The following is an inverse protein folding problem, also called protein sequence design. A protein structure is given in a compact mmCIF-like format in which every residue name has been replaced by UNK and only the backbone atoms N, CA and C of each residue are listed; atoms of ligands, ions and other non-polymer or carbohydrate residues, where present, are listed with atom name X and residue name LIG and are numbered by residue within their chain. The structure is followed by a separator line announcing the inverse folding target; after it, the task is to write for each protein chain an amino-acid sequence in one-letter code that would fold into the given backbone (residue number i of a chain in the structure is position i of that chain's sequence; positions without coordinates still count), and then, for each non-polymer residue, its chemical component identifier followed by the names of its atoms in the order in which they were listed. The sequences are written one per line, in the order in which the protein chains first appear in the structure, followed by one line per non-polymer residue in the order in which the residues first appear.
data_IF_312059815326
#
_entry.id   IF_312059815326
#
_cell.length_a   1.000
_cell.length_b   1.000
_cell.length_c   1.000
_cell.angle_alpha   90.00
_cell.angle_beta   90.00
_cell.angle_gamma   90.00
#
_symmetry.space_group_name_H-M   'P 1'
#
loop_
_entity.id
_entity.type
_entity.pdbx_description
1 polymer ?
#
# COMPACT_ATOMS: atom_id res chain seq x y z
N UNK A 1 49.50 -77.09 42.66
CA UNK A 1 48.31 -76.48 43.49
C UNK A 1 48.14 -75.64 43.74
N UNK A 2 47.72 -74.36 43.48
CA UNK A 2 46.17 -74.45 43.65
C UNK A 2 45.91 -73.61 45.20
N UNK A 3 45.43 -72.53 45.40
CA UNK A 3 44.34 -71.53 44.68
C UNK A 3 44.21 -70.42 44.58
N UNK A 4 44.17 -68.98 43.65
CA UNK A 4 44.11 -67.89 43.94
C UNK A 4 42.37 -67.83 43.85
N UNK A 5 41.47 -67.60 44.63
CA UNK A 5 40.18 -67.25 44.97
C UNK A 5 40.07 -65.68 43.70
N UNK A 6 39.16 -66.05 42.47
CA UNK A 6 38.45 -65.21 42.26
C UNK A 6 37.60 -64.63 42.61
N UNK A 7 37.19 -63.74 43.16
CA UNK A 7 35.92 -63.03 43.61
C UNK A 7 35.40 -62.65 42.48
N UNK A 8 33.48 -63.19 42.06
CA UNK A 8 32.90 -62.98 41.15
C UNK A 8 32.65 -61.23 40.68
N UNK A 9 33.07 -61.43 39.22
CA UNK A 9 33.23 -59.72 38.52
C UNK A 9 31.41 -60.00 38.95
N UNK A 10 31.46 -58.45 39.64
CA UNK A 10 29.33 -58.17 39.31
C UNK A 10 29.33 -57.66 37.79
N UNK A 11 28.23 -58.93 37.35
CA UNK A 11 27.88 -58.24 35.97
C UNK A 11 27.64 -56.57 36.10
N UNK A 12 27.98 -56.06 35.25
CA UNK A 12 27.54 -54.50 34.97
C UNK A 12 26.42 -54.53 34.54
N UNK A 13 25.06 -54.02 35.85
CA UNK A 13 23.82 -53.19 35.13
C UNK A 13 23.95 -52.70 33.89
N UNK A 14 22.83 -52.88 32.68
CA UNK A 14 22.78 -52.41 32.01
C UNK A 14 22.80 -50.70 32.11
N UNK A 15 23.43 -50.02 32.09
CA UNK A 15 23.52 -48.42 32.41
C UNK A 15 22.41 -48.50 31.61
N UNK A 16 21.03 -47.86 31.67
CA UNK A 16 19.55 -47.71 31.16
C UNK A 16 19.32 -45.86 31.10
N UNK A 17 20.60 -45.46 31.03
CA UNK A 17 20.85 -44.10 31.16
C UNK A 17 22.01 -43.32 29.91
N UNK A 18 22.33 -44.37 29.26
CA UNK A 18 22.89 -44.07 28.27
C UNK A 18 22.54 -43.40 26.81
N UNK A 19 21.43 -42.97 27.12
CA UNK A 19 20.59 -41.82 26.19
C UNK A 19 20.34 -40.18 26.83
N UNK A 20 20.44 -39.78 27.76
CA UNK A 20 20.46 -38.63 28.41
C UNK A 20 22.01 -37.90 28.69
N UNK A 21 22.90 -38.25 27.74
CA UNK A 21 24.11 -37.16 28.12
C UNK A 21 23.99 -35.98 26.82
N UNK A 22 24.06 -34.52 27.21
CA UNK A 22 23.91 -33.44 26.47
C UNK A 22 24.56 -33.72 25.49
N UNK A 23 24.28 -33.89 24.30
CA UNK A 23 24.77 -33.86 23.08
C UNK A 23 25.52 -32.05 22.90
N UNK A 24 27.31 -31.91 23.95
CA UNK A 24 27.81 -30.71 23.48
C UNK A 24 28.33 -30.90 21.94
N UNK A 25 27.25 -30.10 21.17
CA UNK A 25 27.98 -29.16 19.81
C UNK A 25 29.42 -28.81 19.94
N UNK A 26 30.23 -29.27 19.46
CA UNK A 26 31.73 -28.35 19.24
C UNK A 26 31.21 -27.70 18.91
N UNK A 27 31.28 -26.29 19.20
CA UNK A 27 30.81 -24.66 18.41
C UNK A 27 31.91 -24.91 16.99
N UNK A 28 31.04 -25.30 16.04
CA UNK A 28 32.03 -25.23 14.70
C UNK A 28 32.76 -24.21 14.39
N UNK A 29 33.84 -24.59 13.44
CA UNK A 29 35.41 -23.79 13.67
C UNK A 29 34.42 -22.07 12.80
N UNK A 30 34.88 -21.07 13.78
CA UNK A 30 34.68 -19.79 13.62
C UNK A 30 34.49 -19.35 11.90
N UNK A 31 33.08 -19.21 11.68
CA UNK A 31 32.63 -18.42 10.52
C UNK A 31 32.89 -17.59 10.87
N UNK A 32 33.91 -16.86 10.56
CA UNK A 32 34.10 -15.62 10.64
C UNK A 32 32.73 -14.54 10.58
N UNK A 33 31.81 -14.33 11.65
CA UNK A 33 31.35 -13.29 11.22
C UNK A 33 31.59 -12.66 9.98
N UNK A 34 31.07 -12.30 9.19
CA UNK A 34 31.14 -10.94 8.09
C UNK A 34 30.59 -9.68 9.28
N UNK A 35 31.40 -9.17 10.10
CA UNK A 35 30.95 -7.95 10.64
C UNK A 35 31.29 -7.15 9.54
N UNK A 36 30.45 -7.23 8.21
CA UNK A 36 30.79 -6.38 7.27
C UNK A 36 28.66 -5.83 7.95
N UNK A 37 28.45 -4.74 8.52
CA UNK A 37 27.47 -3.97 8.30
C UNK A 37 27.06 -3.76 6.87
N UNK A 38 26.48 -4.63 6.21
CA UNK A 38 26.50 -4.61 4.42
C UNK A 38 25.66 -3.29 3.81
N UNK A 39 26.78 -2.85 3.96
CA UNK A 39 26.29 -1.06 3.96
C UNK A 39 25.73 -1.27 2.64
N UNK A 40 25.36 -1.85 2.21
CA UNK A 40 24.18 -1.98 0.38
C UNK A 40 23.18 -2.66 1.51
N UNK A 41 22.74 -3.13 2.59
CA UNK A 41 21.37 -3.65 2.53
C UNK A 41 20.51 -2.23 3.58
N UNK A 42 21.91 -1.57 4.34
CA UNK A 42 21.80 -0.43 5.29
C UNK A 42 21.09 0.90 3.98
N UNK A 43 21.52 0.78 2.94
CA UNK A 43 21.12 1.77 2.00
C UNK A 43 20.00 1.27 1.41
N UNK A 44 19.38 0.05 0.92
CA UNK A 44 18.45 -0.64 0.31
C UNK A 44 17.17 -0.38 1.86
N UNK A 45 17.39 -0.28 3.13
CA UNK A 45 16.44 -0.36 3.73
C UNK A 45 16.19 1.05 4.21
N UNK A 46 17.36 1.80 4.28
CA UNK A 46 16.85 3.41 4.49
C UNK A 46 16.06 3.88 2.89
N UNK A 47 16.35 3.54 1.90
CA UNK A 47 15.71 3.70 0.52
C UNK A 47 14.48 3.56 0.57
N UNK A 48 13.76 1.93 1.26
CA UNK A 48 12.24 1.44 1.45
C UNK A 48 11.54 2.09 2.59
N UNK A 49 12.27 2.66 3.48
CA UNK A 49 11.81 3.77 4.49
C UNK A 49 11.41 5.06 3.55
N UNK A 50 11.76 5.45 3.19
CA UNK A 50 12.02 6.81 2.67
C UNK A 50 10.36 6.53 1.24
N UNK A 51 10.24 5.27 0.70
CA UNK A 51 9.37 4.90 -0.40
C UNK A 51 7.99 4.44 0.37
N UNK A 52 8.06 3.55 1.63
CA UNK A 52 7.13 3.64 2.39
C UNK A 52 6.56 5.03 2.77
N UNK A 53 7.14 5.58 3.37
CA UNK A 53 6.70 7.48 4.03
C UNK A 53 6.06 7.93 2.65
N UNK A 54 6.38 7.57 1.38
CA UNK A 54 5.58 8.01 0.29
C UNK A 54 4.75 7.47 0.21
N UNK A 55 4.50 6.34 -0.23
CA UNK A 55 3.30 5.47 -0.49
C UNK A 55 2.16 6.20 1.16
N UNK A 56 2.62 6.07 2.04
CA UNK A 56 1.51 6.50 3.08
C UNK A 56 1.11 8.18 3.11
N UNK A 57 2.16 8.89 2.60
CA UNK A 57 1.70 10.13 2.22
C UNK A 57 0.51 10.74 1.05
N UNK A 58 0.92 9.35 0.45
CA UNK A 58 0.21 9.65 -1.45
C UNK A 58 -1.01 9.75 -0.79
N UNK A 59 -1.22 8.12 -0.16
CA UNK A 59 -2.63 7.58 0.49
C UNK A 59 -3.95 8.56 1.32
N UNK A 60 -2.74 9.50 2.36
CA UNK A 60 -3.28 10.27 2.84
C UNK A 60 -4.05 11.30 1.63
N UNK A 61 -3.25 11.68 1.00
CA UNK A 61 -3.30 12.88 0.22
C UNK A 61 -4.81 12.79 -0.78
N UNK A 62 -5.27 10.93 -0.81
CA UNK A 62 -5.87 10.31 -1.86
C UNK A 62 -7.13 10.80 -0.74
N UNK A 63 -7.22 10.55 0.06
CA UNK A 63 -8.41 10.34 1.04
C UNK A 63 -8.72 11.77 1.36
N UNK A 64 -7.84 12.73 1.61
CA UNK A 64 -8.34 14.22 1.26
C UNK A 64 -8.53 14.24 -0.04
N UNK A 65 -8.09 14.70 -0.89
CA UNK A 65 -9.10 14.63 -2.14
C UNK A 65 -10.10 13.85 -2.74
N UNK A 66 -10.80 13.25 -1.92
CA UNK A 66 -11.88 12.01 -1.90
C UNK A 66 -12.82 13.02 -1.51
N UNK A 67 -12.64 13.43 -0.31
CA UNK A 67 -13.35 14.01 0.62
C UNK A 67 -13.16 15.25 0.25
N UNK A 68 -12.65 16.34 -0.61
CA UNK A 68 -13.01 17.55 -1.12
C UNK A 68 -13.68 17.63 -2.36
N UNK A 69 -13.27 15.74 -3.32
CA UNK A 69 -13.81 16.28 -4.01
C UNK A 69 -15.63 15.93 -4.33
N UNK A 70 -16.05 15.24 -2.97
CA UNK A 70 -16.89 14.66 -3.11
C UNK A 70 -17.78 15.69 -2.55
N UNK A 71 -17.47 16.95 -1.68
CA UNK A 71 -18.33 17.77 -1.59
C UNK A 71 -18.44 18.85 -2.31
N UNK A 72 -17.69 18.61 -3.27
CA UNK A 72 -17.86 19.82 -4.65
C UNK A 72 -18.22 19.13 -5.81
N UNK A 73 -18.47 18.09 -5.96
CA UNK A 73 -19.80 17.28 -7.13
C UNK A 73 -21.33 17.19 -6.34
N UNK A 74 -21.51 17.33 -4.68
CA UNK A 74 -22.70 17.87 -4.11
C UNK A 74 -22.82 18.92 -4.35
N UNK A 75 -21.65 19.88 -4.32
CA UNK A 75 -22.43 21.93 -4.53
C UNK A 75 -22.85 21.56 -5.68
N UNK A 76 -22.05 20.91 -6.60
CA UNK A 76 -22.23 21.09 -8.32
C UNK A 76 -23.86 20.92 -8.88
N UNK A 77 -23.72 19.67 -7.85
CA UNK A 77 -25.20 18.68 -8.41
C UNK A 77 -26.33 19.78 -7.72
N UNK A 78 -26.45 20.06 -6.12
CA UNK A 78 -27.50 21.27 -5.92
C UNK A 78 -27.65 22.12 -6.70
N UNK A 79 -26.31 22.98 -7.20
CA UNK A 79 -26.89 24.28 -8.00
C UNK A 79 -27.66 23.87 -9.25
N UNK A 80 -27.37 22.47 -9.76
CA UNK A 80 -27.25 22.31 -11.06
C UNK A 80 -28.88 21.62 -10.97
N UNK A 81 -29.60 20.87 -10.03
CA UNK A 81 -30.86 20.64 -9.79
C UNK A 81 -31.49 21.87 -9.82
N UNK A 82 -31.26 23.02 -8.87
CA UNK A 82 -31.87 23.92 -8.90
C UNK A 82 -32.08 24.68 -10.15
N UNK A 83 -31.20 24.67 -10.72
CA UNK A 83 -31.41 25.29 -12.69
C UNK A 83 -32.26 24.31 -13.33
N UNK A 84 -32.27 23.23 -13.34
CA UNK A 84 -33.20 22.02 -13.86
C UNK A 84 -34.81 22.32 -13.10
N UNK A 85 -34.69 22.43 -12.23
CA UNK A 85 -36.18 22.64 -11.73
C UNK A 85 -37.09 24.09 -12.10
N UNK A 86 -36.27 25.24 -12.09
CA UNK A 86 -36.76 26.27 -12.80
C UNK A 86 -36.89 26.42 -14.06
N UNK A 87 -35.87 25.30 -15.10
CA UNK A 87 -36.26 25.96 -16.43
C UNK A 87 -37.60 24.81 -16.93
N UNK A 88 -38.03 24.37 -15.81
CA UNK A 88 -39.32 23.66 -16.13
C UNK A 88 -39.92 24.53 -16.26
N UNK A 89 -40.28 25.88 -15.27
CA UNK A 89 -41.50 26.80 -14.92
C UNK A 89 -41.38 27.57 -15.92
N UNK A 90 -39.82 27.79 -16.69
CA UNK A 90 -39.37 29.37 -17.10
C UNK A 90 -38.66 28.81 -18.75
N UNK A 91 -39.43 29.60 -19.51
CA UNK A 91 -38.56 29.45 -21.10
C UNK A 91 -36.85 29.82 -21.32
N UNK A 92 -36.24 30.55 -20.33
CA UNK A 92 -35.31 31.37 -20.64
C UNK A 92 -34.22 31.41 -19.32
N UNK A 93 -33.81 30.15 -19.01
CA UNK A 93 -32.89 29.75 -17.92
C UNK A 93 -32.14 29.21 -18.63
N UNK A 94 -30.26 30.17 -18.53
CA UNK A 94 -29.20 29.54 -19.15
C UNK A 94 -29.12 28.19 -18.71
N UNK A 95 -28.38 26.76 -19.62
CA UNK A 95 -28.40 25.45 -18.62
C UNK A 95 -26.88 25.71 -17.86
N UNK A 96 -26.37 27.22 -17.60
CA UNK A 96 -24.73 27.15 -17.25
C UNK A 96 -25.51 28.57 -16.00
N UNK A 97 -25.36 28.19 -15.09
CA UNK A 97 -25.85 29.56 -13.69
C UNK A 97 -24.06 29.75 -13.34
N UNK A 98 -23.93 30.67 -13.73
CA UNK A 98 -22.33 32.27 -13.27
C UNK A 98 -21.69 30.94 -12.35
N UNK A 99 -22.33 30.81 -11.49
CA UNK A 99 -21.85 30.22 -10.45
C UNK A 99 -21.22 29.01 -10.11
N UNK A 100 -21.26 28.15 -11.35
CA UNK A 100 -21.17 26.68 -11.17
C UNK A 100 -19.63 26.78 -11.58
N UNK A 101 -18.75 28.11 -12.60
CA UNK A 101 -17.38 27.67 -13.03
C UNK A 101 -16.41 27.58 -11.95
N UNK A 102 -16.80 28.46 -10.74
CA UNK A 102 -15.74 28.40 -9.45
C UNK A 102 -15.62 26.64 -8.97
N UNK A 103 -17.00 25.97 -8.63
CA UNK A 103 -16.69 24.57 -8.83
C UNK A 103 -15.91 23.72 -9.44
N UNK A 104 -16.70 23.51 -10.69
CA UNK A 104 -15.52 23.01 -11.73
C UNK A 104 -14.12 23.65 -11.84
N UNK A 105 -13.67 24.77 -11.75
CA UNK A 105 -12.17 24.74 -11.90
C UNK A 105 -11.81 24.16 -10.21
N UNK A 106 -12.39 24.41 -9.60
CA UNK A 106 -11.72 23.60 -8.22
C UNK A 106 -11.66 21.77 -8.30
N UNK A 107 -12.93 21.35 -8.85
CA UNK A 107 -12.87 19.94 -8.91
C UNK A 107 -12.00 19.55 -10.03
N UNK A 108 -11.53 20.08 -11.35
CA UNK A 108 -10.62 20.08 -12.26
C UNK A 108 -8.79 20.04 -11.54
N UNK A 109 -9.22 20.94 -10.85
CA UNK A 109 -7.69 20.98 -9.79
C UNK A 109 -7.68 19.62 -8.87
N UNK A 110 -8.80 19.16 -8.02
CA UNK A 110 -8.49 18.07 -7.59
C UNK A 110 -8.44 16.81 -8.41
N UNK A 111 -9.46 16.80 -9.44
CA UNK A 111 -8.50 15.35 -10.45
C UNK A 111 -7.27 14.86 -10.76
N UNK A 112 -6.69 16.66 -11.28
CA UNK A 112 -5.48 16.68 -11.46
C UNK A 112 -4.46 16.13 -10.81
N UNK A 113 -5.03 16.18 -8.73
CA UNK A 113 -4.43 15.43 -8.08
C UNK A 113 -4.06 14.18 -8.30
N UNK A 114 -5.34 13.06 -8.77
CA UNK A 114 -5.51 11.69 -8.82
C UNK A 114 -4.43 11.38 -9.57
N UNK A 115 -4.71 11.58 -11.13
CA UNK A 115 -3.53 11.79 -11.99
C UNK A 115 -2.00 12.01 -11.27
N UNK A 116 -2.11 13.23 -10.45
CA UNK A 116 -0.04 13.21 -10.36
C UNK A 116 0.21 12.00 -9.00
N UNK A 117 -1.24 11.78 -8.24
CA UNK A 117 -0.82 10.25 -7.42
C UNK A 117 -0.76 9.00 -8.32
N UNK A 118 -1.42 9.39 -9.09
CA UNK A 118 -1.16 7.44 -10.06
C UNK A 118 0.39 7.54 -10.57
N UNK A 119 0.52 8.90 -11.14
CA UNK A 119 2.13 8.90 -12.02
C UNK A 119 3.40 8.29 -10.80
N UNK A 120 3.17 9.47 -9.34
CA UNK A 120 3.81 9.39 -8.59
C UNK A 120 3.99 8.30 -7.81
N UNK A 121 2.85 7.06 -7.82
CA UNK A 121 3.10 5.82 -7.56
C UNK A 121 3.83 4.68 -8.54
N UNK A 122 3.65 5.34 -9.88
CA UNK A 122 4.18 4.60 -10.71
C UNK A 122 6.06 4.92 -10.93
N UNK A 123 5.58 6.14 -10.36
CA UNK A 123 7.19 6.26 -10.28
C UNK A 123 7.88 6.09 -8.65
N UNK A 124 7.21 5.51 -7.74
CA UNK A 124 8.00 4.68 -6.57
C UNK A 124 8.03 3.29 -6.87
N UNK A 125 7.16 2.31 -7.84
CA UNK A 125 7.03 1.78 -8.66
C UNK A 125 8.21 1.12 -9.17
N UNK A 126 8.76 1.61 -9.67
CA UNK A 126 10.03 1.84 -10.84
C UNK A 126 11.24 2.19 -9.56
N UNK A 127 11.47 3.04 -8.13
CA UNK A 127 11.95 3.27 -7.58
C UNK A 127 12.66 1.77 -6.46
N UNK A 128 11.51 1.15 -6.87
CA UNK A 128 11.44 -0.25 -5.63
C UNK A 128 12.01 -1.39 -6.51
N UNK A 129 11.81 -1.66 -7.97
CA UNK A 129 12.43 -2.39 -8.99
C UNK A 129 13.20 -2.05 -8.97
N UNK A 130 14.10 -0.65 -9.19
CA UNK A 130 15.59 -0.74 -9.06
C UNK A 130 16.39 -1.28 -7.57
N UNK A 131 15.47 -0.71 -6.25
CA UNK A 131 16.10 -1.44 -5.20
C UNK A 131 16.25 -3.12 -5.17
N UNK A 132 15.52 -4.30 -6.12
CA UNK A 132 15.60 -4.60 -6.19
C UNK A 132 16.70 -5.92 -6.79
N UNK A 133 17.27 -4.56 -7.69
CA UNK A 133 18.20 -5.24 -8.56
C UNK A 133 19.95 -4.75 -8.03
N UNK A 134 19.91 -4.38 -6.45
CA UNK A 134 20.90 -3.80 -5.99
C UNK A 134 21.43 -5.29 -5.03
N UNK A 135 22.91 -5.52 -5.30
CA UNK A 135 23.74 -6.21 -4.67
C UNK A 135 23.75 -6.01 -3.37
N UNK A 136 22.98 -6.77 -2.60
CA UNK A 136 22.74 -6.94 -0.70
C UNK A 136 21.54 -6.88 -0.79
N UNK A 137 20.09 -6.49 -1.50
CA UNK A 137 19.04 -6.93 -1.84
C UNK A 137 18.58 -8.50 -2.18
N UNK A 138 19.12 -9.31 -0.94
CA UNK A 138 19.01 -10.89 -1.23
C UNK A 138 17.01 -10.63 -1.51
N UNK A 139 16.62 -11.49 -2.84
CA UNK A 139 15.03 -11.77 -2.54
C UNK A 139 14.27 -12.35 -1.59
N UNK A 140 15.21 -13.33 -0.83
CA UNK A 140 15.05 -13.56 0.86
C UNK A 140 14.78 -12.88 1.71
N UNK A 141 15.44 -11.33 1.80
CA UNK A 141 15.87 -10.61 2.87
C UNK A 141 14.61 -9.79 3.32
N UNK A 142 14.37 -10.36 4.75
CA UNK A 142 12.89 -10.04 5.28
C UNK A 142 13.42 -7.99 5.91
N UNK A 143 12.99 -7.20 5.38
CA UNK A 143 13.45 -5.86 5.75
C UNK A 143 12.49 -5.20 6.74
N UNK A 144 11.72 -5.66 7.06
CA UNK A 144 10.57 -5.15 7.95
C UNK A 144 10.33 -6.13 8.90
N UNK A 145 8.66 -6.64 9.06
CA UNK A 145 8.05 -7.67 9.71
C UNK A 145 8.15 -8.80 9.32
N UNK A 146 7.38 -9.39 8.01
CA UNK A 146 7.20 -10.78 7.37
C UNK A 146 7.48 -9.96 5.62
N UNK A 147 7.10 -9.22 5.65
CA UNK A 147 7.72 -8.58 3.91
C UNK A 147 8.55 -8.56 3.14
N UNK A 148 9.11 -9.35 2.03
CA UNK A 148 10.30 -9.09 1.78
C UNK A 148 10.13 -7.87 0.46
N UNK A 149 11.30 -7.59 -0.48
CA UNK A 149 10.71 -6.76 -1.03
C UNK A 149 9.68 -6.97 -2.25
N UNK A 150 10.09 -8.39 -2.98
CA UNK A 150 8.55 -8.76 -3.77
C UNK A 150 7.55 -8.16 -3.45
N UNK A 151 7.16 -8.29 -2.22
CA UNK A 151 6.05 -7.94 -1.53
C UNK A 151 5.92 -6.52 -2.02
N UNK A 152 6.61 -5.70 -1.31
CA UNK A 152 6.66 -4.36 -1.56
C UNK A 152 6.34 -3.65 -3.12
N UNK A 153 7.05 -4.88 -4.07
CA UNK A 153 6.90 -4.30 -5.52
C UNK A 153 5.36 -4.42 -6.36
N UNK A 154 5.09 -6.02 -5.28
CA UNK A 154 3.73 -6.51 -5.84
C UNK A 154 2.57 -5.53 -5.60
N UNK A 155 2.22 -5.30 -3.61
CA UNK A 155 1.53 -4.26 -3.74
C UNK A 155 1.40 -3.10 -4.74
N UNK A 156 2.55 -2.33 -5.03
CA UNK A 156 3.20 -1.04 -5.21
C UNK A 156 2.61 -0.99 -6.63
N UNK A 157 2.78 -2.29 -7.58
CA UNK A 157 2.06 -2.38 -8.46
C UNK A 157 0.52 -2.71 -8.48
N UNK A 158 -0.03 -2.93 -8.13
CA UNK A 158 -1.30 -3.54 -7.94
C UNK A 158 -2.13 -1.89 -7.53
N UNK A 159 -1.53 -1.11 -6.90
CA UNK A 159 -1.75 0.11 -6.11
C UNK A 159 -1.58 1.23 -7.62
N UNK A 160 -0.67 1.15 -8.49
CA UNK A 160 -0.51 1.92 -9.76
C UNK A 160 -1.40 1.91 -10.58
N UNK A 161 -1.56 0.43 -10.31
CA UNK A 161 -3.13 0.26 -11.96
C UNK A 161 -4.00 0.43 -11.02
N UNK A 162 -4.44 0.77 -9.65
CA UNK A 162 -6.34 0.92 -9.46
C UNK A 162 -5.95 2.55 -9.66
N UNK A 163 -4.72 3.11 -9.39
CA UNK A 163 -4.98 5.01 -9.43
C UNK A 163 -5.18 5.02 -10.60
N UNK A 164 -4.51 4.45 -11.38
CA UNK A 164 -4.49 4.62 -13.01
C UNK A 164 -5.67 4.80 -13.63
N UNK A 165 -6.32 3.65 -12.77
CA UNK A 165 -8.14 3.74 -13.75
C UNK A 165 -8.89 4.44 -12.75
N UNK A 166 -8.93 4.38 -11.39
CA UNK A 166 -9.94 5.73 -10.87
C UNK A 166 -9.74 7.05 -11.21
N UNK A 167 -8.16 7.45 -11.40
CA UNK A 167 -7.65 8.99 -12.15
C UNK A 167 -8.07 8.99 -13.27
N UNK A 168 -8.92 8.05 -14.11
CA UNK A 168 -9.58 8.02 -15.81
C UNK A 168 -10.87 8.30 -15.29
N UNK A 169 -11.72 7.80 -14.08
CA UNK A 169 -12.47 8.17 -13.74
C UNK A 169 -13.22 9.20 -13.09
N UNK A 170 -12.34 9.98 -12.39
CA UNK A 170 -12.29 11.06 -11.52
C UNK A 170 -12.39 12.46 -12.85
N UNK A 171 -11.11 11.94 -13.44
CA UNK A 171 -11.02 13.23 -14.79
C UNK A 171 -12.76 12.95 -15.65
N UNK A 172 -12.91 12.19 -15.98
CA UNK A 172 -14.14 11.68 -16.74
C UNK A 172 -15.57 12.69 -16.08
N UNK A 173 -15.84 12.17 -14.67
CA UNK A 173 -16.56 13.31 -13.51
C UNK A 173 -16.31 14.35 -13.86
N UNK A 174 -15.44 14.60 -13.79
CA UNK A 174 -15.02 16.10 -13.64
C UNK A 174 -15.20 16.94 -15.01
N UNK A 175 -14.90 16.25 -15.94
CA UNK A 175 -15.01 17.33 -17.46
C UNK A 175 -16.36 17.00 -17.75
N UNK A 176 -17.35 16.47 -17.05
CA UNK A 176 -19.25 15.70 -17.76
C UNK A 176 -19.64 15.94 -16.31
N UNK A 177 -19.58 16.68 -15.68
CA UNK A 177 -20.68 16.54 -14.40
C UNK A 177 -21.04 17.82 -14.40
N UNK A 178 -20.58 19.26 -15.17
CA UNK A 178 -21.17 20.09 -15.14
C UNK A 178 -22.48 20.67 -16.83
N UNK A 179 -21.68 19.44 -17.43
CA UNK A 179 -22.53 19.12 -18.78
C UNK A 179 -24.21 18.73 -18.71
N UNK A 180 -23.97 17.92 -17.60
CA UNK A 180 -25.40 16.89 -17.43
C UNK A 180 -26.86 18.11 -17.43
N UNK A 181 -27.29 17.06 -18.32
CA UNK A 181 -29.02 17.84 -18.48
C UNK A 181 -29.97 17.50 -17.62
N UNK A 182 -29.98 16.19 -17.19
CA UNK A 182 -30.89 15.49 -16.85
C UNK A 182 -29.99 15.83 -14.80
N UNK A 183 -31.21 15.30 -13.84
CA UNK A 183 -30.91 15.04 -12.55
C UNK A 183 -30.18 13.35 -12.53
N UNK A 184 -30.77 12.58 -13.11
CA UNK A 184 -30.44 11.26 -12.93
C UNK A 184 -28.69 11.01 -13.37
N UNK A 185 -28.34 12.08 -14.56
CA UNK A 185 -26.92 12.08 -14.55
C UNK A 185 -26.04 12.69 -14.03
N UNK A 186 -26.57 14.06 -13.27
CA UNK A 186 -25.73 14.60 -12.44
C UNK A 186 -25.64 13.69 -10.85
N UNK A 187 -26.88 12.91 -10.74
CA UNK A 187 -26.61 11.51 -8.87
C UNK A 187 -25.70 10.61 -9.99
N UNK A 188 -25.41 10.52 -11.40
CA UNK A 188 -25.29 9.31 -11.76
C UNK A 188 -23.11 9.42 -11.15
N UNK A 189 -23.12 11.10 -11.67
CA UNK A 189 -21.63 11.33 -11.68
C UNK A 189 -21.15 11.96 -10.71
N UNK A 190 -21.83 12.26 -9.57
CA UNK A 190 -21.80 12.39 -7.56
C UNK A 190 -21.81 10.97 -7.29
N UNK A 191 -22.40 9.51 -7.52
CA UNK A 191 -22.03 8.84 -6.95
C UNK A 191 -20.88 7.84 -7.83
N UNK A 192 -20.34 7.99 -8.72
CA UNK A 192 -18.57 7.84 -9.88
C UNK A 192 -18.18 8.74 -8.44
N UNK A 193 -17.98 9.86 -8.43
CA UNK A 193 -17.18 10.21 -7.79
C UNK A 193 -17.21 9.79 -5.78
N UNK A 194 -17.96 9.67 -5.16
CA UNK A 194 -18.33 9.33 -4.13
C UNK A 194 -17.82 7.97 -3.81
N UNK A 195 -18.45 7.18 -4.56
CA UNK A 195 -17.97 5.54 -4.19
C UNK A 195 -16.69 5.15 -5.45
N UNK A 196 -15.36 5.00 -5.11
CA UNK A 196 -14.36 5.32 -6.22
C UNK A 196 -14.88 3.47 -6.18
N UNK A 197 -14.26 2.97 -7.37
CA UNK A 197 -14.70 1.36 -7.89
C UNK A 197 -13.41 0.63 -7.75
N UNK A 198 -12.19 1.75 -7.98
CA UNK A 198 -10.95 0.80 -8.18
C UNK A 198 -9.85 1.14 -6.69
N UNK A 199 -10.71 2.07 -5.99
CA UNK A 199 -9.80 2.04 -4.88
C UNK A 199 -10.78 2.51 -3.48
N UNK A 200 -11.31 0.29 -3.42
CA UNK A 200 -12.18 0.68 -2.67
C UNK A 200 -12.00 0.12 -1.49
N UNK A 201 -12.33 -0.79 -0.46
CA UNK A 201 -11.98 -1.73 1.01
C UNK A 201 -10.98 -2.58 0.25
N UNK A 202 -10.92 -3.25 -0.80
CA UNK A 202 -9.69 -3.74 -0.79
C UNK A 202 -8.25 -3.60 -0.65
N UNK A 203 -8.01 -1.84 -1.29
CA UNK A 203 -7.04 -0.68 -1.15
C UNK A 203 -6.77 -0.37 0.02
N UNK A 204 -7.37 0.03 1.20
CA UNK A 204 -7.54 0.32 2.21
C UNK A 204 -7.15 -0.82 3.48
N UNK A 205 -7.66 -1.99 2.72
CA UNK A 205 -7.54 -2.94 3.57
C UNK A 205 -5.37 -3.63 3.24
N UNK A 206 -5.00 -3.04 2.35
CA UNK A 206 -3.70 -3.28 1.98
C UNK A 206 -3.13 -2.35 2.58
N UNK A 207 -3.49 -0.83 2.82
CA UNK A 207 -2.85 0.02 3.46
C UNK A 207 -2.55 -0.14 5.27
N UNK A 208 -3.87 -1.10 5.33
CA UNK A 208 -3.94 -1.67 7.11
C UNK A 208 -3.11 -2.09 7.59
N UNK A 209 -2.62 -3.41 6.20
CA UNK A 209 -1.39 -4.44 6.10
C UNK A 209 -0.18 -3.91 6.21
N UNK A 210 -0.18 -2.84 5.23
CA UNK A 210 1.38 -1.88 5.07
C UNK A 210 1.59 -1.31 6.15
N UNK A 211 0.44 -0.81 7.08
CA UNK A 211 0.88 -0.02 8.57
C UNK A 211 1.45 -0.96 9.47
N UNK A 212 0.79 -2.07 9.34
CA UNK A 212 1.33 -3.28 10.06
C UNK A 212 2.57 -3.99 10.14
N UNK A 213 3.15 -3.55 8.67
CA UNK A 213 3.98 -4.32 8.57
C UNK A 213 5.07 -3.24 8.82
N UNK A 214 5.24 -2.04 9.04
CA UNK A 214 5.99 -0.60 9.31
C UNK A 214 5.84 -0.57 11.06
N UNK A 215 5.12 -0.53 11.60
CA UNK A 215 5.16 0.16 13.08
C UNK A 215 5.70 -0.22 13.60
N UNK A 216 6.53 -1.73 13.47
CA UNK A 216 7.21 -2.68 14.84
C UNK A 216 8.51 -1.60 14.07
N UNK A 217 9.01 -0.62 14.84
CA UNK A 217 10.61 -0.59 14.89
C UNK A 217 11.76 -1.21 15.73
N UNK A 218 12.23 -1.94 15.49
CA UNK A 218 13.81 -2.76 15.87
C UNK A 218 14.22 -1.80 15.82
#
# INVERSE_FOLDING_TARGET
MTKANKTPQKAGEPNINASLTPVRYLDSPRLQSPTSHDSNLATCKTRLEAIVKQLQDNYAKWQLAQQRGTAICYSIEAKKTKCLEKSQDDVVTSSYPDDLLLPCNKLAIIASIFGDIANNTKEILRQLRAISKLPGATADSIFYRSWKLPQFVAFTKELAERYEQEALVKKEVAENIAHSTERSQLIAFTTLWEFPEHVDSYVQLGFLLFAEEVSLRQ
#
